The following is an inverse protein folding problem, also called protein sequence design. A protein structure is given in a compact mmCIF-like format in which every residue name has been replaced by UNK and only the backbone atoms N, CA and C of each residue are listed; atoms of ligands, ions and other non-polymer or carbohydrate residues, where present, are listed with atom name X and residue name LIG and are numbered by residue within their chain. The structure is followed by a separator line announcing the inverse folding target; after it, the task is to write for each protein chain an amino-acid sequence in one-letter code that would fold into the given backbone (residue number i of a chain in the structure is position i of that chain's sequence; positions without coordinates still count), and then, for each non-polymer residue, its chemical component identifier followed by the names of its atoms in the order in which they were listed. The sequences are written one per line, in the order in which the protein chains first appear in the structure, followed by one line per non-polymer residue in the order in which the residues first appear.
data_IF_709501684877
#
_entry.id   IF_709501684877
#
_cell.length_a   1.000
_cell.length_b   1.000
_cell.length_c   1.000
_cell.angle_alpha   90.00
_cell.angle_beta   90.00
_cell.angle_gamma   90.00
#
_symmetry.space_group_name_H-M   'P 1'
#
loop_
_entity.id
_entity.type
_entity.pdbx_description
1 polymer ?
#
# COMPACT_ATOMS: atom_id res chain seq x y z
N UNK A 1 16.67 8.46 -26.29
CA UNK A 1 15.96 7.98 -25.89
C UNK A 1 15.11 8.29 -24.55
N UNK A 2 13.92 7.99 -24.53
CA UNK A 2 12.82 8.21 -24.13
C UNK A 2 13.01 7.16 -22.58
N UNK A 3 13.53 7.68 -21.44
CA UNK A 3 13.39 7.23 -20.07
C UNK A 3 12.48 6.42 -19.65
N UNK A 4 11.50 6.54 -20.40
CA UNK A 4 9.88 6.27 -19.98
C UNK A 4 9.36 5.62 -20.65
N UNK A 5 9.54 4.56 -21.86
CA UNK A 5 9.18 3.52 -22.10
C UNK A 5 8.82 2.73 -21.45
N UNK A 6 7.93 1.52 -21.39
CA UNK A 6 7.79 0.09 -20.86
C UNK A 6 8.74 -0.35 -21.42
N UNK A 7 9.29 -1.34 -19.76
CA UNK A 7 10.31 -2.12 -20.31
C UNK A 7 11.90 -1.19 -19.72
N UNK A 8 12.15 -0.52 -19.42
CA UNK A 8 12.99 0.42 -19.00
C UNK A 8 13.64 0.09 -17.38
N UNK A 9 15.37 -0.07 -17.63
CA UNK A 9 15.62 -0.21 -16.42
C UNK A 9 15.33 0.13 -14.98
N UNK A 10 14.59 1.80 -15.10
CA UNK A 10 14.06 2.51 -14.26
C UNK A 10 12.73 1.89 -14.41
N UNK A 11 11.62 1.49 -14.92
CA UNK A 11 10.75 1.11 -14.97
C UNK A 11 10.53 -0.20 -14.01
N UNK A 12 11.66 -1.06 -14.09
CA UNK A 12 11.98 -2.41 -14.00
C UNK A 12 12.09 -2.27 -12.67
N UNK A 13 12.75 -1.54 -12.12
CA UNK A 13 13.41 -1.30 -10.64
C UNK A 13 12.28 -1.04 -9.82
N UNK A 14 11.11 0.63 -10.09
CA UNK A 14 10.36 0.89 -9.56
C UNK A 14 9.30 -0.57 -9.43
N UNK A 15 8.95 -1.24 -10.34
CA UNK A 15 7.86 -1.84 -10.84
C UNK A 15 8.38 -3.28 -9.27
N UNK A 16 9.21 -3.51 -9.43
CA UNK A 16 10.41 -4.99 -8.67
C UNK A 16 9.71 -4.57 -7.37
N UNK A 17 9.83 -2.66 -6.63
CA UNK A 17 10.11 -2.53 -5.54
C UNK A 17 8.38 -2.84 -4.73
N UNK A 18 7.78 -2.06 -6.07
CA UNK A 18 6.51 -2.21 -5.36
C UNK A 18 5.43 -3.62 -5.34
N UNK A 19 5.72 -4.40 -6.13
CA UNK A 19 5.36 -6.06 -5.76
C UNK A 19 6.13 -6.19 -4.44
N UNK A 20 7.56 -6.32 -4.65
CA UNK A 20 8.12 -6.68 -2.75
C UNK A 20 7.35 -6.23 -1.68
N UNK A 21 6.69 -4.71 -2.00
CA UNK A 21 6.11 -4.32 -1.15
C UNK A 21 4.78 -4.61 -0.62
N UNK A 22 4.38 -5.13 -2.11
CA UNK A 22 2.84 -5.69 -1.85
C UNK A 22 2.71 -7.02 -0.95
N UNK A 23 3.74 -8.07 -1.47
CA UNK A 23 4.08 -9.57 -1.51
C UNK A 23 4.79 -9.22 0.38
N UNK A 24 5.49 -8.25 1.13
CA UNK A 24 5.21 -7.70 2.21
C UNK A 24 4.52 -7.90 3.15
N UNK A 25 3.83 -6.36 2.45
CA UNK A 25 2.25 -6.16 3.17
C UNK A 25 1.21 -7.60 3.34
N UNK A 26 1.00 -8.28 2.37
CA UNK A 26 0.48 -9.47 2.69
C UNK A 26 0.71 -10.61 3.64
N UNK A 27 2.25 -10.55 3.55
CA UNK A 27 2.73 -11.56 4.70
C UNK A 27 2.07 -11.21 5.88
N UNK A 28 2.12 -10.17 6.22
CA UNK A 28 1.79 -8.71 7.18
C UNK A 28 0.22 -8.82 7.53
N UNK A 29 -0.11 -8.76 6.66
CA UNK A 29 -1.66 -9.08 6.74
C UNK A 29 -2.04 -10.65 7.40
N UNK A 30 -1.55 -11.99 7.04
CA UNK A 30 -1.96 -12.73 7.29
C UNK A 30 -1.45 -13.42 8.38
N UNK A 31 -0.48 -12.35 8.95
CA UNK A 31 -0.02 -13.19 10.31
C UNK A 31 -0.57 -11.83 11.34
N UNK A 32 -1.66 -10.76 10.80
CA UNK A 32 -2.31 -9.97 11.35
C UNK A 32 -3.87 -10.78 11.96
N UNK A 33 -4.11 -11.18 11.24
CA UNK A 33 -5.58 -11.61 10.87
C UNK A 33 -5.77 -12.88 12.30
N UNK A 34 -5.30 -13.68 12.49
CA UNK A 34 -5.50 -14.48 14.13
C UNK A 34 -5.40 -13.76 15.27
N UNK A 35 -5.08 -12.64 15.86
CA UNK A 35 -4.57 -12.14 16.76
C UNK A 35 -4.44 -10.26 16.99
N UNK A 36 -4.48 -9.68 15.70
CA UNK A 36 -5.01 -8.44 15.27
C UNK A 36 -3.37 -7.86 16.10
N UNK A 37 -2.63 -8.11 16.09
CA UNK A 37 -1.34 -7.64 17.25
C UNK A 37 -0.48 -6.08 16.60
N UNK A 38 -0.58 -5.38 17.05
CA UNK A 38 0.01 -4.05 16.70
C UNK A 38 1.24 -4.36 15.76
N UNK A 39 1.92 -5.00 16.65
CA UNK A 39 3.16 -5.26 15.61
C UNK A 39 2.98 -5.64 14.06
N UNK A 40 2.20 -7.05 13.54
CA UNK A 40 1.92 -6.91 12.27
C UNK A 40 1.14 -5.59 11.85
N UNK A 41 0.50 -4.85 12.34
CA UNK A 41 -0.61 -3.70 11.61
C UNK A 41 1.10 -2.45 11.15
N UNK A 42 1.64 -2.34 12.27
CA UNK A 42 3.01 -1.32 12.07
C UNK A 42 3.72 -2.22 10.41
N UNK A 43 3.96 -3.45 10.75
CA UNK A 43 4.58 -3.95 9.06
C UNK A 43 3.84 -3.79 8.05
N UNK A 44 2.24 -4.16 8.10
CA UNK A 44 1.49 -3.63 7.39
C UNK A 44 1.37 -2.21 6.76
N UNK A 45 1.63 -1.19 7.52
CA UNK A 45 2.00 0.01 8.07
C UNK A 45 2.86 0.32 6.55
N UNK A 46 4.35 -0.09 7.14
CA UNK A 46 5.12 0.35 6.84
C UNK A 46 5.64 0.07 5.40
N UNK A 47 5.01 -1.58 4.99
CA UNK A 47 5.24 -1.73 3.18
C UNK A 47 3.91 -0.79 2.51
N UNK A 48 2.70 -0.57 3.57
CA UNK A 48 1.56 0.53 2.73
C UNK A 48 2.44 1.72 2.52
N UNK A 49 3.21 2.46 3.06
CA UNK A 49 4.34 4.18 3.15
C UNK A 49 4.95 3.52 2.09
N UNK A 50 5.81 2.43 1.61
CA UNK A 50 6.59 2.14 0.72
C UNK A 50 6.07 2.19 -0.45
N UNK A 51 4.81 1.49 -0.70
CA UNK A 51 4.15 1.51 -1.84
C UNK A 51 3.84 3.07 -2.00
N UNK A 52 3.04 3.80 -1.40
CA UNK A 52 2.28 5.08 -1.29
C UNK A 52 3.47 5.79 -2.28
N UNK A 53 4.60 6.08 -1.38
CA UNK A 53 5.56 6.55 -1.91
C UNK A 53 6.17 6.76 -3.19
N UNK A 54 6.37 5.13 -3.80
CA UNK A 54 6.61 4.31 -5.43
C UNK A 54 5.45 5.26 -6.07
N UNK A 55 4.13 5.14 -5.69
CA UNK A 55 3.23 5.34 -6.52
C UNK A 55 3.50 7.09 -6.88
N UNK A 56 3.65 8.17 -5.59
CA UNK A 56 3.28 9.78 -5.60
C UNK A 56 4.39 10.19 -6.27
N UNK A 57 5.78 9.61 -6.05
CA UNK A 57 7.40 9.99 -6.58
C UNK A 57 7.06 9.34 -8.04
N UNK A 58 6.68 8.80 -8.51
CA UNK A 58 6.55 8.48 -9.92
C UNK A 58 5.23 8.68 -10.52
N UNK A 59 4.54 9.92 -10.18
CA UNK A 59 2.92 10.11 -10.49
C UNK A 59 3.11 9.96 -11.58
N UNK A 60 3.91 10.62 -12.44
CA UNK A 60 4.01 11.59 -14.24
C UNK A 60 4.28 10.02 -14.82
N UNK A 61 5.01 8.48 -14.25
CA UNK A 61 4.75 7.31 -14.38
C UNK A 61 4.17 6.50 -15.11
N UNK A 62 2.54 6.53 -14.67
CA UNK A 62 1.59 5.87 -14.88
C UNK A 62 0.97 6.28 -15.51
N UNK A 63 0.48 5.19 -16.93
CA UNK A 63 -0.19 5.33 -18.22
C UNK A 63 -1.89 5.46 -17.60
N UNK A 64 -2.80 6.01 -18.69
CA UNK A 64 -3.91 6.86 -17.77
C UNK A 64 -4.62 5.62 -17.32
N UNK A 65 -4.61 4.41 -18.16
CA UNK A 65 -5.41 2.87 -17.67
C UNK A 65 -5.42 2.35 -16.60
N UNK A 66 -3.53 3.04 -15.58
CA UNK A 66 -3.52 2.55 -13.95
C UNK A 66 -3.99 3.85 -13.41
N UNK A 67 -3.90 4.88 -13.44
CA UNK A 67 -4.30 6.28 -13.00
C UNK A 67 -4.97 6.46 -11.89
N UNK A 68 -6.73 6.21 -12.25
CA UNK A 68 -7.73 5.78 -11.37
C UNK A 68 -7.55 4.84 -9.86
N UNK A 69 -6.75 3.21 -10.55
CA UNK A 69 -6.66 2.64 -9.52
C UNK A 69 -5.71 3.48 -8.46
N UNK A 70 -4.26 3.91 -9.40
CA UNK A 70 -3.57 4.64 -8.62
C UNK A 70 -4.10 5.72 -7.56
N UNK A 71 -5.16 6.35 -7.77
CA UNK A 71 -5.43 7.30 -6.99
C UNK A 71 -6.33 6.81 -5.92
N UNK A 72 -6.99 5.51 -6.15
CA UNK A 72 -8.17 4.70 -5.23
C UNK A 72 -7.16 4.53 -4.03
N UNK A 73 -6.00 3.22 -4.20
CA UNK A 73 -5.52 3.16 -3.29
C UNK A 73 -4.71 4.21 -2.93
N UNK A 74 -4.10 5.40 -2.86
CA UNK A 74 -3.75 6.49 -2.53
C UNK A 74 -4.55 6.97 -1.73
N UNK A 75 -5.84 7.47 -2.32
CA UNK A 75 -6.82 7.81 -1.11
C UNK A 75 -7.27 6.78 -0.02
N UNK A 76 -6.88 5.38 -0.48
CA UNK A 76 -7.35 4.81 1.09
C UNK A 76 -6.34 4.96 2.22
N UNK A 77 -5.02 4.86 1.42
CA UNK A 77 -3.74 4.78 2.11
C UNK A 77 -3.70 5.94 3.22
N UNK A 78 -4.36 7.25 2.60
CA UNK A 78 -3.70 8.87 3.13
C UNK A 78 -5.61 8.33 4.24
N UNK A 79 -6.46 8.20 4.52
CA UNK A 79 -7.63 7.55 5.22
C UNK A 79 -6.76 6.66 6.25
N UNK A 80 -6.24 5.51 6.08
CA UNK A 80 -5.44 4.98 6.43
C UNK A 80 -4.51 5.19 7.45
N UNK A 81 -3.75 6.08 6.95
CA UNK A 81 -2.38 6.11 7.89
C UNK A 81 -2.86 7.57 8.53
N UNK A 82 -4.10 8.21 8.72
CA UNK A 82 -4.66 8.75 9.21
C UNK A 82 -5.60 8.80 10.20
N UNK A 83 -6.16 7.62 10.27
CA UNK A 83 -6.64 6.73 11.28
C UNK A 83 -5.84 6.10 11.93
N UNK A 84 -4.50 5.13 11.66
CA UNK A 84 -3.68 5.04 12.37
C UNK A 84 -3.07 5.74 13.26
N UNK A 85 -2.79 7.07 13.02
CA UNK A 85 -1.91 8.17 13.36
C UNK A 85 -2.48 8.55 14.39
N UNK A 86 -3.95 9.16 14.22
CA UNK A 86 -5.17 9.35 15.33
C UNK A 86 -5.04 8.47 16.81
N UNK A 87 -5.39 7.00 16.20
CA UNK A 87 -5.10 5.99 17.09
C UNK A 87 -4.29 5.71 18.01
N UNK A 88 -3.42 5.76 17.47
CA UNK A 88 -1.84 5.79 18.27
C UNK A 88 -2.29 6.83 19.03
N UNK A 89 -2.26 8.02 19.05
CA UNK A 89 -2.64 8.99 20.24
C UNK A 89 -3.01 8.99 20.67
N UNK A 90 -4.16 8.38 21.21
CA UNK A 90 -5.14 7.92 22.00
C UNK A 90 -4.75 7.01 23.43
N UNK A 91 -3.89 6.10 23.37
CA UNK A 91 -3.39 5.58 24.17
C UNK A 91 -1.72 4.81 23.46
N UNK A 92 -0.56 4.14 24.68
CA UNK A 92 0.09 3.61 24.30
C UNK A 92 -0.37 2.20 24.14
N UNK A 93 0.70 1.51 23.26
CA UNK A 93 -0.14 -0.05 22.88
C UNK A 93 1.05 -0.96 23.21
N UNK A 94 0.91 -1.95 23.59
CA UNK A 94 2.37 -2.38 23.36
C UNK A 94 2.32 -3.63 22.05
N UNK A 95 3.23 -4.10 21.69
CA UNK A 95 3.24 -4.71 20.00
C UNK A 95 2.48 -5.87 19.84
N UNK A 96 2.54 -6.63 21.25
CA UNK A 96 1.57 -8.04 20.98
C UNK A 96 0.14 -7.31 21.45
N UNK A 97 -0.42 -5.75 21.77
CA UNK A 97 -1.89 -6.00 21.77
C UNK A 97 -2.48 -5.66 20.39
N UNK A 98 -3.48 -5.79 20.99
CA UNK A 98 -4.69 -6.36 20.32
C UNK A 98 -4.82 -4.52 19.20
N UNK A 99 -4.87 -4.53 18.00
CA UNK A 99 -4.85 -3.19 16.95
C UNK A 99 -6.08 -3.18 16.38
N UNK A 100 -7.37 -3.56 16.59
CA UNK A 100 -8.01 -3.27 15.69
C UNK A 100 -8.50 -1.99 14.82
N UNK A 101 -8.64 -1.46 13.86
CA UNK A 101 -9.41 -0.51 13.27
C UNK A 101 -10.85 -0.65 12.99
N UNK A 102 -11.15 0.10 13.33
CA UNK A 102 -12.89 0.70 12.76
C UNK A 102 -12.89 1.34 11.96
N UNK A 103 -13.96 0.94 10.72
CA UNK A 103 -14.40 1.34 9.78
C UNK A 103 -15.17 2.64 9.94
N UNK A 104 -14.70 4.38 9.87
CA UNK A 104 -15.58 5.05 10.51
C UNK A 104 -16.63 5.50 9.35
N UNK A 105 -16.46 5.07 8.04
CA UNK A 105 -17.78 4.45 7.11
C UNK A 105 -17.04 3.30 5.96
N UNK A 106 -18.26 3.11 5.41
CA UNK A 106 -17.95 2.40 4.34
C UNK A 106 -16.88 2.56 3.11
N UNK A 107 -16.64 3.85 3.38
CA UNK A 107 -15.99 4.44 2.34
C UNK A 107 -14.29 4.08 2.44
N UNK A 108 -14.05 3.17 3.04
CA UNK A 108 -12.25 3.37 4.07
C UNK A 108 -12.18 1.98 3.57
N UNK A 109 -12.93 1.17 3.57
CA UNK A 109 -12.53 -0.42 2.51
C UNK A 109 -11.01 -0.26 1.79
N UNK A 110 -10.35 -1.34 1.85
CA UNK A 110 -9.21 -1.60 0.69
C UNK A 110 -9.76 -1.73 -0.09
N UNK A 111 -9.34 -1.11 -1.43
CA UNK A 111 -9.63 -1.10 -2.83
C UNK A 111 -8.91 -2.63 -3.53
N UNK A 112 -9.48 -3.69 -3.02
CA UNK A 112 -9.13 -4.83 -3.99
C UNK A 112 -8.54 -4.90 -5.41
N UNK A 113 -9.83 -4.42 -6.21
CA UNK A 113 -9.26 -4.25 -7.68
C UNK A 113 -8.01 -3.48 -8.22
N UNK A 114 -8.86 -2.36 -7.34
CA UNK A 114 -7.09 -1.68 -8.06
C UNK A 114 -5.68 -2.19 -7.46
N UNK A 115 -5.24 -2.61 -6.05
CA UNK A 115 -4.67 -2.95 -5.94
C UNK A 115 -3.74 -3.89 -6.33
N UNK A 116 -5.14 -5.27 -7.02
CA UNK A 116 -4.42 -5.84 -7.94
C UNK A 116 -4.11 -5.47 -9.37
N UNK A 117 -4.58 -4.61 -9.87
CA UNK A 117 -4.59 -4.41 -11.36
C UNK A 117 -3.18 -3.20 -11.22
N UNK A 118 -3.12 -3.00 -10.33
CA UNK A 118 -1.34 -1.97 -9.99
C UNK A 118 -0.72 -3.11 -10.01
N UNK A 119 -0.50 -4.09 -9.24
CA UNK A 119 0.01 -5.24 -8.86
C UNK A 119 0.37 -5.95 -10.44
N UNK A 120 -0.85 -6.24 -10.70
CA UNK A 120 -0.34 -6.88 -12.63
C UNK A 120 0.25 -6.04 -13.65
N UNK A 121 -0.12 -4.92 -13.28
CA UNK A 121 0.71 -3.84 -13.97
C UNK A 121 1.89 -3.77 -14.18
N UNK A 122 2.57 -3.91 -12.99
CA UNK A 122 4.10 -3.65 -12.31
C UNK A 122 4.52 -5.28 -12.56
N UNK A 123 3.48 -6.15 -12.54
CA UNK A 123 4.57 -7.64 -12.82
C UNK A 123 4.28 -7.80 -14.53
N UNK A 124 3.54 -7.33 -15.41
CA UNK A 124 3.89 -7.17 -17.03
C UNK A 124 5.29 -5.79 -16.96
N UNK A 125 5.64 -5.10 -16.27
CA UNK A 125 7.15 -4.57 -16.98
C UNK A 125 8.23 -5.26 -16.17
N UNK A 126 8.40 -6.43 -16.02
CA UNK A 126 9.63 -7.22 -15.34
C UNK A 126 9.81 -8.18 -16.57
#
# INVERSE_FOLDING_TARGET
MDPLSPGTEASKNIASKIILFFDLADIAFHKYLPNKFLLHALCIRKSNEAIYRQLTEHASLWPEVIQKDVALLLNHYDIWFTQFDDFLKTKTFALNEAFIFYHLDDQSAFPKTSAKNIYDYCKKQL
#
